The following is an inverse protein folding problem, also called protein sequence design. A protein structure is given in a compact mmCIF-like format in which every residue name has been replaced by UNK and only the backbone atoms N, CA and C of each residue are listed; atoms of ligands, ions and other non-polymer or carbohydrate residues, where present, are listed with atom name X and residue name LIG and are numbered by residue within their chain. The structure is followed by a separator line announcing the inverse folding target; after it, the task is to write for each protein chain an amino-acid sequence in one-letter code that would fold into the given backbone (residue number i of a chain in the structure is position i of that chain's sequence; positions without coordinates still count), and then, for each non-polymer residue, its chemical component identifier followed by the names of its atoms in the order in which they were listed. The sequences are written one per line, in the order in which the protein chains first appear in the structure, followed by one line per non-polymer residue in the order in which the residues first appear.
data_IF_922937439468
#
_entry.id   IF_922937439468
#
_cell.length_a   1.000
_cell.length_b   1.000
_cell.length_c   1.000
_cell.angle_alpha   90.00
_cell.angle_beta   90.00
_cell.angle_gamma   90.00
#
_symmetry.space_group_name_H-M   'P 1'
#
loop_
_entity.id
_entity.type
_entity.pdbx_description
1 polymer ?
#
# COMPACT_ATOMS: atom_id res chain seq x y z
N UNK A 1 7.11 24.35 2.59
CA UNK A 1 8.23 23.42 1.27
C UNK A 1 8.32 22.49 2.30
N UNK A 2 8.52 21.24 2.34
CA UNK A 2 9.08 20.10 3.37
C UNK A 2 9.63 18.65 2.37
N UNK A 3 10.75 18.31 2.73
CA UNK A 3 11.20 16.67 2.21
C UNK A 3 11.04 15.76 3.13
N UNK A 4 10.29 14.40 2.01
CA UNK A 4 9.85 13.31 2.49
C UNK A 4 11.24 12.37 2.25
N UNK A 5 11.58 11.95 3.57
CA UNK A 5 12.23 10.36 3.00
C UNK A 5 11.40 9.65 2.32
N UNK A 6 11.76 8.48 1.29
CA UNK A 6 11.13 7.43 0.86
C UNK A 6 11.53 6.30 0.80
N UNK A 7 12.48 5.96 1.66
CA UNK A 7 13.33 4.36 1.86
C UNK A 7 12.36 4.05 2.59
N UNK A 8 11.99 2.48 1.88
CA UNK A 8 11.14 1.53 2.54
C UNK A 8 12.11 0.97 3.52
N UNK A 9 11.31 -0.24 4.31
CA UNK A 9 12.26 -1.00 5.45
C UNK A 9 13.34 -1.93 5.00
N UNK A 10 13.16 -2.45 3.66
CA UNK A 10 14.00 -3.38 3.49
C UNK A 10 15.13 -2.72 2.00
N UNK A 11 14.77 -1.68 1.03
CA UNK A 11 15.47 -0.96 0.67
C UNK A 11 15.78 -0.07 0.44
N UNK A 12 16.64 0.84 0.56
CA UNK A 12 16.98 2.51 0.28
C UNK A 12 16.40 3.05 -1.18
N UNK A 13 16.32 2.47 -2.24
CA UNK A 13 15.68 2.99 -3.08
C UNK A 13 13.78 2.12 -3.09
N UNK A 14 12.93 2.94 -2.70
CA UNK A 14 11.60 2.61 -2.77
C UNK A 14 11.00 2.16 -4.19
N UNK A 15 9.82 1.35 -3.99
CA UNK A 15 8.70 1.35 -4.75
C UNK A 15 7.62 1.91 -5.14
N UNK A 16 6.89 1.70 -5.93
CA UNK A 16 5.46 2.18 -5.70
C UNK A 16 4.46 1.89 -4.78
N UNK A 17 5.00 0.33 -4.41
CA UNK A 17 3.33 0.05 -3.38
C UNK A 17 3.98 0.49 -2.01
N UNK A 18 5.26 0.00 -1.24
CA UNK A 18 6.12 0.27 -0.31
C UNK A 18 5.85 1.84 -0.17
N UNK A 19 5.92 3.00 -1.06
CA UNK A 19 5.70 4.27 -1.06
C UNK A 19 4.64 4.73 -0.59
N UNK A 20 3.36 3.90 -1.39
CA UNK A 20 1.63 3.94 -1.33
C UNK A 20 1.30 3.74 -0.35
N UNK A 21 1.77 2.63 0.11
CA UNK A 21 1.68 2.23 1.83
C UNK A 21 1.94 3.27 2.68
N UNK A 22 3.50 3.63 2.94
CA UNK A 22 4.06 4.65 3.51
C UNK A 22 2.64 6.02 3.11
N UNK A 23 2.99 6.46 2.63
CA UNK A 23 2.09 8.03 2.46
C UNK A 23 0.34 8.07 2.67
N UNK A 24 -0.46 6.74 2.52
CA UNK A 24 -1.66 6.79 2.30
C UNK A 24 -2.22 5.68 3.55
N UNK A 25 -1.32 5.07 4.19
CA UNK A 25 -1.62 4.54 5.51
C UNK A 25 -0.86 4.60 6.61
N UNK A 26 0.55 5.44 6.65
CA UNK A 26 1.16 6.25 7.86
C UNK A 26 2.09 5.15 8.05
N UNK A 27 2.43 3.66 7.63
CA UNK A 27 3.09 2.97 8.01
C UNK A 27 4.52 2.76 6.82
N UNK A 28 5.51 2.77 7.15
CA UNK A 28 6.78 2.26 6.31
C UNK A 28 6.55 0.35 6.06
N UNK A 29 6.33 0.11 4.95
CA UNK A 29 6.96 -1.55 4.78
C UNK A 29 7.84 -2.40 3.80
N UNK A 30 8.11 -3.40 3.36
CA UNK A 30 8.94 -3.72 2.47
C UNK A 30 8.55 -3.40 0.88
N UNK A 31 9.45 -3.16 0.26
CA UNK A 31 9.27 -3.57 -1.30
C UNK A 31 8.14 -4.61 -2.07
N UNK A 32 7.20 -3.78 -3.00
CA UNK A 32 6.20 -5.02 -3.54
C UNK A 32 5.37 -5.18 -2.91
N UNK A 33 4.73 -4.61 -1.29
CA UNK A 33 3.97 -4.80 -0.68
C UNK A 33 2.93 -3.63 -0.62
N UNK A 34 1.50 -4.27 -0.54
CA UNK A 34 0.66 -2.89 -0.62
C UNK A 34 -0.40 -3.04 0.80
N UNK A 35 -0.87 -1.99 1.39
CA UNK A 35 -1.19 -2.02 2.38
C UNK A 35 -0.95 -2.95 3.90
N UNK A 36 -0.11 -3.40 4.08
CA UNK A 36 0.49 -4.47 4.99
C UNK A 36 1.47 -3.99 5.67
N UNK A 37 2.11 -4.05 7.13
CA UNK A 37 3.29 -3.56 8.07
C UNK A 37 4.45 -4.69 7.32
N UNK A 38 5.60 -4.10 7.69
CA UNK A 38 7.03 -4.97 7.43
C UNK A 38 6.95 -6.42 8.00
N UNK A 39 6.14 -6.83 8.53
CA UNK A 39 5.58 -8.60 8.95
C UNK A 39 5.37 -8.90 7.86
N UNK A 40 4.70 -8.33 6.61
CA UNK A 40 4.34 -8.97 5.35
C UNK A 40 5.46 -9.21 4.69
N UNK A 41 5.64 -10.29 3.97
CA UNK A 41 7.26 -10.43 3.00
C UNK A 41 6.42 -10.85 1.54
N UNK A 42 7.07 -10.58 0.58
CA UNK A 42 6.72 -9.90 -0.56
C UNK A 42 6.55 -11.54 -1.24
N UNK A 43 5.73 -11.91 -2.13
CA UNK A 43 5.18 -12.88 -2.45
C UNK A 43 5.03 -13.94 -1.84
N UNK A 44 4.62 -13.48 -0.37
CA UNK A 44 4.22 -14.78 0.72
C UNK A 44 2.71 -14.38 1.30
N UNK A 45 1.67 -15.13 0.40
CA UNK A 45 0.13 -14.74 0.93
C UNK A 45 0.12 -15.32 2.18
N UNK A 46 0.28 -16.20 2.75
CA UNK A 46 0.54 -16.43 4.45
C UNK A 46 0.89 -15.37 5.29
N UNK A 47 2.11 -14.50 4.90
CA UNK A 47 2.55 -13.45 5.91
C UNK A 47 1.54 -12.52 5.85
N UNK A 48 0.52 -12.00 4.96
CA UNK A 48 -0.51 -11.19 4.95
C UNK A 48 -1.27 -11.39 6.32
N UNK A 49 -1.70 -12.02 6.81
CA UNK A 49 -2.67 -12.71 7.76
C UNK A 49 -2.20 -11.65 9.32
N UNK A 50 -3.13 -10.38 9.46
CA UNK A 50 -2.57 -9.95 11.04
C UNK A 50 -1.66 -8.78 10.68
N UNK A 51 -1.40 -8.78 9.40
CA UNK A 51 -0.38 -7.16 8.85
C UNK A 51 -0.84 -6.26 8.26
N UNK A 52 -2.32 -6.24 8.09
CA UNK A 52 -3.25 -4.89 7.77
C UNK A 52 -2.80 -3.82 8.26
N UNK A 53 -2.86 -2.38 7.27
CA UNK A 53 -2.53 -1.10 8.02
C UNK A 53 -3.85 -0.46 7.35
N UNK A 54 -4.85 -0.05 7.53
CA UNK A 54 -5.62 1.10 6.69
C UNK A 54 -5.55 2.16 6.16
N UNK A 55 -5.49 2.58 5.04
CA UNK A 55 -5.60 3.77 4.92
C UNK A 55 -6.13 4.98 5.15
N UNK A 56 -5.86 6.56 4.67
CA UNK A 56 -6.19 7.64 5.34
C UNK A 56 -8.16 7.44 3.92
N UNK A 57 -8.24 7.29 3.20
CA UNK A 57 -9.46 6.70 2.87
C UNK A 57 -10.21 5.94 3.52
N UNK A 58 -10.06 4.75 4.05
CA UNK A 58 -10.64 3.46 4.98
C UNK A 58 -10.74 4.33 6.25
N UNK A 59 -10.56 4.89 6.94
CA UNK A 59 -10.46 6.32 7.56
C UNK A 59 -11.77 7.62 7.21
N UNK A 60 -11.48 7.79 6.48
CA UNK A 60 -12.21 8.54 5.89
C UNK A 60 -13.76 8.20 5.61
N UNK A 61 -14.03 7.02 5.32
CA UNK A 61 -15.03 6.49 4.66
C UNK A 61 -15.65 6.13 6.29
N UNK A 62 -14.66 5.52 7.31
CA UNK A 62 -15.20 4.90 8.62
C UNK A 62 -16.25 6.46 9.31
N UNK A 63 -15.53 7.31 9.00
CA UNK A 63 -16.00 8.68 9.56
C UNK A 63 -16.83 9.30 8.67
N UNK A 64 -18.08 8.36 7.77
CA UNK A 64 -19.19 9.10 6.85
C UNK A 64 -19.01 9.87 5.80
N UNK A 65 -17.39 10.49 5.15
CA UNK A 65 -17.16 10.80 4.25
C UNK A 65 -17.28 10.11 2.77
N UNK A 66 -17.34 10.92 1.86
CA UNK A 66 -17.26 10.46 0.43
C UNK A 66 -15.71 10.30 0.41
N UNK A 67 -15.38 9.33 -0.23
CA UNK A 67 -14.13 8.89 -1.18
C UNK A 67 -13.74 8.35 -2.23
N UNK A 68 -13.06 8.76 -2.97
CA UNK A 68 -12.75 8.76 -4.81
C UNK A 68 -11.61 8.06 -4.64
N UNK A 69 -11.43 7.37 -6.09
CA UNK A 69 -9.75 7.71 -6.68
C UNK A 69 -9.84 7.28 -8.05
N UNK A 70 -9.02 8.08 -8.34
CA UNK A 70 -8.93 9.32 -9.73
C UNK A 70 -7.21 8.83 -10.06
N UNK A 71 -7.12 7.97 -11.21
CA UNK A 71 -5.91 7.79 -12.06
C UNK A 71 -5.99 7.42 -13.29
N UNK A 72 -4.53 7.51 -14.21
CA UNK A 72 -4.52 7.03 -15.29
C UNK A 72 -3.97 5.81 -15.60
N UNK A 73 -2.94 5.52 -14.64
CA UNK A 73 -3.19 3.95 -14.68
C UNK A 73 -4.22 3.09 -14.36
N UNK A 74 -3.73 1.75 -14.64
CA UNK A 74 -4.65 0.64 -13.93
C UNK A 74 -5.39 0.86 -12.30
N UNK A 75 -6.57 0.77 -12.23
CA UNK A 75 -6.99 1.17 -11.11
C UNK A 75 -6.28 0.12 -9.75
N UNK A 76 -5.96 -1.51 -10.53
CA UNK A 76 -5.43 -2.65 -9.98
C UNK A 76 -3.60 -1.85 -9.41
N UNK A 77 -2.97 -0.53 -10.40
CA UNK A 77 -1.82 -0.83 -9.81
C UNK A 77 -1.43 -0.25 -8.63
N UNK A 78 0.04 -0.50 -8.19
CA UNK A 78 0.40 -0.29 -7.15
C UNK A 78 -0.35 1.25 -6.60
N UNK A 79 0.20 2.08 -6.59
CA UNK A 79 -0.18 3.46 -5.80
C UNK A 79 -1.93 3.67 -5.65
N UNK A 80 -3.79 3.49 -6.96
CA UNK A 80 -4.21 3.26 -6.00
C UNK A 80 -4.73 2.59 -5.37
N UNK A 81 -3.92 1.03 -5.58
CA UNK A 81 -4.13 -0.23 -4.63
C UNK A 81 -4.08 0.21 -3.14
N UNK A 82 -2.90 1.12 -3.17
CA UNK A 82 -2.50 1.06 -1.43
C UNK A 82 -3.75 1.93 -0.93
N UNK A 83 -4.56 2.19 -1.64
CA UNK A 83 -5.83 3.31 -0.70
C UNK A 83 -6.50 2.22 -0.13
N UNK A 84 -7.06 0.97 -0.77
CA UNK A 84 -7.98 -0.22 -0.50
C UNK A 84 -7.78 -1.52 -0.66
N UNK A 85 -5.89 -2.47 -1.11
CA UNK A 85 -6.12 -3.07 -1.15
C UNK A 85 -5.07 -3.51 -0.10
N UNK A 86 -4.81 -4.91 0.77
CA UNK A 86 -3.91 -5.86 1.20
C UNK A 86 -3.48 -6.83 0.99
N UNK A 87 -2.19 -6.48 -0.05
CA UNK A 87 -1.93 -7.83 -0.84
C UNK A 87 -0.06 -7.49 -0.63
N UNK A 88 0.80 -8.91 -0.04
CA UNK A 88 1.96 -8.96 -0.71
C UNK A 88 2.75 -9.06 -1.27
N UNK A 89 2.11 -8.72 -2.60
CA UNK A 89 2.87 -8.50 -3.98
C UNK A 89 1.85 -7.82 -4.52
N UNK A 90 2.35 -6.30 -5.16
CA UNK A 90 1.72 -5.46 -6.25
C UNK A 90 1.38 -6.15 -7.42
N UNK A 91 2.01 -7.00 -7.92
CA UNK A 91 1.49 -7.59 -9.11
C UNK A 91 0.65 -8.91 -8.85
N UNK A 92 0.04 -8.73 -8.12
CA UNK A 92 -1.48 -9.48 -7.86
C UNK A 92 -2.59 -8.64 -8.49
N UNK A 93 -2.44 -8.43 -9.56
CA UNK A 93 -3.67 -7.42 -9.97
C UNK A 93 -4.94 -8.36 -10.79
N UNK A 94 -4.34 -9.74 -10.88
CA UNK A 94 -5.57 -10.74 -11.28
C UNK A 94 -4.91 -11.87 -10.90
N UNK A 95 -6.40 -12.98 -10.84
CA UNK A 95 -6.71 -14.47 -10.26
C UNK A 95 -5.52 -14.97 -11.71
N UNK A 96 -5.72 -14.62 -12.87
CA UNK A 96 -5.50 -15.12 -14.03
C UNK A 96 -3.89 -15.00 -14.46
#
# INVERSE_FOLDING_TARGET
LSISQTYSVDKQVTDSASAATAFLCGVKTNRGVLGLNAAAKEGNCSSAKGANVDSILRWSASAGKSTGIVTTTRLTHATPAGAYAHCPNRDWETDR
#
